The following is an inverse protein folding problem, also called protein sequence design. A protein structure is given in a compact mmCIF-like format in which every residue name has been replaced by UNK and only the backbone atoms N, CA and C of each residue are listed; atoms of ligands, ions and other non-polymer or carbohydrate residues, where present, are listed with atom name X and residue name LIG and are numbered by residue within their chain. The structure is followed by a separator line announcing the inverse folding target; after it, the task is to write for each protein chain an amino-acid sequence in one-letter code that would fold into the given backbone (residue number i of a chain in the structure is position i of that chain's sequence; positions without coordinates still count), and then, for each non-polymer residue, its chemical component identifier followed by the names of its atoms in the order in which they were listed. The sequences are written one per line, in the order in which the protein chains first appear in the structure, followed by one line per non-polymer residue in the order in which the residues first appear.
data_IF_246153417459
#
_entry.id   IF_246153417459
#
_cell.length_a   1.000
_cell.length_b   1.000
_cell.length_c   1.000
_cell.angle_alpha   90.00
_cell.angle_beta   90.00
_cell.angle_gamma   90.00
#
_symmetry.space_group_name_H-M   'P 1'
#
loop_
_entity.id
_entity.type
_entity.pdbx_description
1 polymer ?
#
# COMPACT_ATOMS: atom_id res chain seq x y z
N UNK A 1 40.80 28.38 4.27
CA UNK A 1 39.52 29.68 4.00
C UNK A 1 39.14 29.06 2.43
N UNK A 2 38.56 27.85 2.77
CA UNK A 2 38.62 27.18 1.11
C UNK A 2 36.67 27.64 1.05
N UNK A 3 36.21 27.35 -0.28
CA UNK A 3 35.36 27.94 -0.92
C UNK A 3 34.15 27.05 -1.09
N UNK A 4 33.15 27.58 -0.10
CA UNK A 4 31.80 26.36 0.29
C UNK A 4 30.82 26.65 -1.05
N UNK A 5 31.26 26.19 -1.60
CA UNK A 5 30.35 26.29 -3.56
C UNK A 5 29.03 26.04 -2.98
N UNK A 6 27.99 26.29 -2.22
CA UNK A 6 26.63 25.66 -2.44
C UNK A 6 26.31 25.50 -3.95
N UNK A 7 25.88 23.85 -3.43
CA UNK A 7 25.71 23.49 -4.66
C UNK A 7 24.11 22.81 -5.10
N UNK A 8 23.47 24.60 -5.23
CA UNK A 8 22.20 25.08 -5.98
C UNK A 8 21.75 24.33 -6.75
N UNK A 9 21.44 23.02 -7.10
CA UNK A 9 20.70 22.52 -8.38
C UNK A 9 19.05 22.57 -8.75
N UNK A 10 18.93 22.26 -9.41
CA UNK A 10 17.59 23.03 -10.25
C UNK A 10 16.76 22.06 -10.50
N UNK A 11 17.34 20.54 -10.42
CA UNK A 11 16.56 19.35 -10.20
C UNK A 11 17.29 18.50 -9.52
N UNK A 12 16.81 17.12 -9.13
CA UNK A 12 17.09 15.75 -8.31
C UNK A 12 17.48 14.90 -9.15
N UNK A 13 18.74 14.79 -8.27
CA UNK A 13 19.15 13.37 -8.82
C UNK A 13 19.23 12.08 -8.45
N UNK A 14 17.41 10.95 -8.57
CA UNK A 14 17.93 9.96 -8.36
C UNK A 14 18.95 8.94 -8.07
N UNK A 15 19.20 8.80 -7.08
CA UNK A 15 20.68 7.81 -6.84
C UNK A 15 19.85 6.45 -6.77
N UNK A 16 20.63 5.26 -8.17
CA UNK A 16 20.56 4.47 -8.27
C UNK A 16 19.71 2.84 -7.59
N UNK A 17 19.51 2.25 -7.96
CA UNK A 17 18.61 1.17 -7.31
C UNK A 17 19.88 0.48 -7.24
N UNK A 18 19.66 -0.05 -6.09
CA UNK A 18 20.86 -1.37 -5.60
C UNK A 18 20.44 -2.70 -5.77
N UNK A 19 21.00 -3.50 -7.09
CA UNK A 19 20.64 -4.84 -7.42
C UNK A 19 20.74 -5.99 -6.21
N UNK A 20 21.66 -5.33 -5.12
CA UNK A 20 21.98 -6.46 -3.89
C UNK A 20 21.25 -6.21 -3.24
N UNK A 21 20.23 -5.04 -2.87
CA UNK A 21 19.26 -5.14 -1.85
C UNK A 21 17.85 -5.83 -2.18
N UNK A 22 17.96 -5.66 -3.93
CA UNK A 22 16.77 -6.51 -4.17
C UNK A 22 16.82 -8.11 -3.60
N UNK A 23 18.16 -8.48 -4.15
CA UNK A 23 18.20 -9.84 -4.06
C UNK A 23 18.01 -10.32 -2.25
N UNK A 24 19.08 -9.76 -1.52
CA UNK A 24 18.81 -9.70 -0.04
C UNK A 24 16.64 -9.69 0.19
N UNK A 25 16.25 -8.69 -0.29
CA UNK A 25 14.71 -8.69 0.22
C UNK A 25 14.10 -9.73 -0.27
N UNK A 26 14.43 -10.42 -1.38
CA UNK A 26 13.29 -11.98 -1.84
C UNK A 26 14.24 -12.78 -1.54
N UNK A 27 15.75 -13.01 -1.15
CA UNK A 27 16.01 -14.27 -0.45
C UNK A 27 15.42 -14.09 1.34
N UNK A 28 15.29 -12.88 2.05
CA UNK A 28 14.66 -12.93 3.29
C UNK A 28 13.27 -13.67 3.10
N UNK A 29 12.39 -13.13 2.06
CA UNK A 29 11.39 -13.12 1.85
C UNK A 29 10.88 -14.82 1.62
N UNK A 30 11.86 -15.52 0.41
CA UNK A 30 11.26 -16.82 0.38
C UNK A 30 12.02 -17.90 1.41
N UNK A 31 12.82 -16.87 2.40
CA UNK A 31 13.18 -17.94 3.57
C UNK A 31 11.94 -17.96 4.89
N UNK A 32 11.51 -16.63 5.20
CA UNK A 32 9.92 -16.42 5.70
C UNK A 32 9.07 -16.92 5.13
N UNK A 33 8.78 -17.33 4.30
CA UNK A 33 7.89 -18.12 3.21
C UNK A 33 7.91 -19.46 3.56
N UNK A 34 8.97 -19.81 3.06
CA UNK A 34 9.34 -21.13 3.33
C UNK A 34 8.80 -21.47 4.68
N UNK A 35 9.22 -20.96 6.09
CA UNK A 35 9.36 -21.20 7.16
C UNK A 35 7.55 -20.74 7.85
N UNK A 36 7.40 -19.74 7.19
CA UNK A 36 6.04 -20.12 7.57
C UNK A 36 4.63 -20.72 6.94
N UNK A 37 5.16 -20.97 5.52
CA UNK A 37 4.51 -22.08 5.35
C UNK A 37 4.25 -23.21 5.80
N UNK A 38 5.52 -24.19 6.20
CA UNK A 38 5.68 -24.92 7.22
C UNK A 38 5.04 -24.88 8.44
N UNK A 39 4.79 -23.96 8.98
CA UNK A 39 4.64 -23.97 10.60
C UNK A 39 2.62 -24.14 10.21
N UNK A 40 2.82 -23.17 9.31
CA UNK A 40 0.84 -23.82 9.25
C UNK A 40 0.73 -24.26 8.69
N UNK A 41 1.66 -25.17 7.72
CA UNK A 41 0.69 -27.01 7.39
C UNK A 41 0.63 -27.80 9.10
N UNK A 42 2.19 -27.61 9.66
CA UNK A 42 1.91 -28.26 10.72
C UNK A 42 0.55 -27.91 11.85
N UNK A 43 0.64 -26.30 12.07
CA UNK A 43 -0.88 -26.12 12.74
C UNK A 43 -2.28 -26.49 12.21
N UNK A 44 -2.33 -26.77 10.97
CA UNK A 44 -3.43 -27.46 10.14
C UNK A 44 -4.01 -28.52 10.27
N UNK A 45 -2.58 -29.44 10.26
CA UNK A 45 -2.59 -30.60 10.54
C UNK A 45 -3.23 -31.38 11.85
N UNK A 46 -2.66 -30.85 13.05
CA UNK A 46 -2.10 -31.30 14.27
C UNK A 46 -3.19 -30.43 15.52
N UNK A 47 -3.68 -28.94 15.07
CA UNK A 47 -4.67 -28.83 15.57
C UNK A 47 -6.25 -28.16 14.47
N UNK A 48 -5.70 -27.96 13.69
CA UNK A 48 -7.75 -27.52 13.27
C UNK A 48 -8.16 -28.92 12.54
N UNK A 49 -7.59 -30.06 12.43
CA UNK A 49 -8.08 -31.63 11.80
C UNK A 49 -7.47 -32.02 12.70
N UNK A 50 -7.06 -32.62 13.59
CA UNK A 50 -6.93 -33.63 14.11
C UNK A 50 -7.54 -33.20 15.82
N UNK A 51 -7.24 -31.84 16.15
CA UNK A 51 -7.95 -31.27 17.32
C UNK A 51 -9.51 -31.36 17.32
N UNK A 52 -9.71 -30.30 16.37
CA UNK A 52 -10.92 -29.31 16.22
C UNK A 52 -11.95 -29.80 15.63
N UNK A 53 -11.69 -30.52 14.57
CA UNK A 53 -11.97 -31.70 13.32
C UNK A 53 -12.82 -32.81 13.86
N UNK A 54 -11.88 -33.76 14.68
CA UNK A 54 -11.56 -35.17 14.87
C UNK A 54 -11.25 -36.14 13.95
N UNK A 55 -10.35 -35.35 13.03
CA UNK A 55 -10.30 -36.18 12.01
C UNK A 55 -9.02 -36.12 11.81
N UNK A 56 -8.65 -37.85 10.92
CA UNK A 56 -7.25 -38.11 10.04
C UNK A 56 -6.80 -38.16 9.26
N UNK A 57 -5.48 -37.00 8.76
CA UNK A 57 -4.78 -36.60 7.82
C UNK A 57 -4.06 -37.71 7.47
N UNK A 58 -4.19 -38.38 6.26
CA UNK A 58 -3.34 -38.70 5.39
C UNK A 58 -2.60 -38.11 4.27
N UNK A 59 -1.05 -38.05 4.80
CA UNK A 59 -0.08 -37.23 3.86
C UNK A 59 1.09 -37.82 3.57
N UNK A 60 1.47 -39.01 3.96
CA UNK A 60 2.75 -39.91 4.01
C UNK A 60 2.91 -40.66 2.76
N UNK A 61 2.53 -40.44 1.62
CA UNK A 61 2.76 -40.91 0.21
C UNK A 61 2.01 -42.11 -0.20
N UNK A 62 1.23 -42.68 0.80
CA UNK A 62 0.13 -43.75 0.54
C UNK A 62 -0.96 -43.57 -0.57
N UNK A 63 -0.84 -44.86 -1.02
CA UNK A 63 -1.84 -44.43 -2.07
C UNK A 63 -3.73 -45.05 -1.49
N UNK A 64 -4.60 -43.90 -1.86
CA UNK A 64 -5.31 -43.55 -0.57
C UNK A 64 -7.23 -43.32 -1.88
N UNK A 65 -7.96 -43.86 -2.04
CA UNK A 65 -9.05 -44.35 -2.81
C UNK A 65 -10.15 -42.99 -2.36
N UNK A 66 -10.26 -42.17 -3.90
CA UNK A 66 -10.78 -40.83 -3.67
C UNK A 66 -12.29 -41.01 -2.62
N UNK A 67 -13.01 -41.78 -3.28
CA UNK A 67 -14.00 -42.25 -2.01
C UNK A 67 -13.88 -43.49 -1.58
N UNK A 68 -14.87 -43.06 -0.21
CA UNK A 68 -14.48 -44.11 0.79
C UNK A 68 -15.43 -45.25 0.76
N UNK A 69 -16.75 -45.41 -0.24
CA UNK A 69 -17.36 -46.11 -0.43
C UNK A 69 -17.75 -46.77 -2.42
N UNK A 70 -16.26 -46.84 -2.89
CA UNK A 70 -16.26 -46.99 -4.39
C UNK A 70 -14.77 -47.69 -4.37
N UNK A 71 -14.42 -48.97 -5.17
CA UNK A 71 -13.30 -49.23 -5.66
C UNK A 71 -12.97 -48.36 -7.13
N UNK A 72 -12.89 -46.87 -6.46
CA UNK A 72 -11.97 -45.55 -7.23
C UNK A 72 -10.89 -45.23 -7.37
N UNK A 73 -10.68 -44.69 -8.24
CA UNK A 73 -9.28 -44.66 -8.52
C UNK A 73 -8.12 -43.98 -7.04
N UNK A 74 -7.72 -44.92 -7.24
CA UNK A 74 -5.87 -44.30 -6.42
C UNK A 74 -5.67 -43.04 -6.51
N UNK A 75 -5.62 -42.18 -5.36
CA UNK A 75 -4.24 -40.98 -5.75
C UNK A 75 -3.35 -41.02 -4.40
N UNK A 76 -2.50 -40.88 -4.80
CA UNK A 76 -0.93 -40.31 -4.00
C UNK A 76 -1.41 -39.38 -3.31
N UNK A 77 -0.88 -39.31 -2.05
CA UNK A 77 -0.94 -38.46 -1.27
C UNK A 77 0.30 -38.05 -0.90
N UNK A 78 0.67 -36.56 -0.62
CA UNK A 78 2.02 -35.92 -0.51
C UNK A 78 1.74 -34.33 0.42
N UNK A 79 3.10 -34.64 1.22
CA UNK A 79 2.59 -33.52 2.19
C UNK A 79 1.96 -32.24 2.02
N UNK A 80 2.69 -31.91 0.69
CA UNK A 80 2.73 -30.29 -0.06
C UNK A 80 1.52 -30.21 -0.75
N UNK A 81 0.86 -30.88 -1.40
CA UNK A 81 0.18 -31.10 -2.96
C UNK A 81 -1.24 -31.88 -2.47
N UNK A 82 -1.06 -32.97 -1.67
CA UNK A 82 -2.20 -33.40 -1.63
C UNK A 82 -2.84 -34.20 -0.38
N UNK A 83 -3.48 -34.03 0.38
CA UNK A 83 -3.69 -34.23 1.50
C UNK A 83 -5.59 -35.19 1.31
N UNK A 84 -5.10 -36.31 1.99
CA UNK A 84 -6.20 -37.36 1.88
C UNK A 84 -7.08 -36.70 3.43
N UNK A 85 -8.38 -36.52 3.82
CA UNK A 85 -8.76 -36.06 5.21
C UNK A 85 -9.64 -36.75 5.22
N UNK A 86 -10.09 -37.64 6.47
CA UNK A 86 -11.50 -37.94 7.22
C UNK A 86 -11.85 -37.68 7.74
N UNK A 87 -13.06 -36.72 8.00
CA UNK A 87 -13.61 -36.21 9.22
C UNK A 87 -14.97 -37.33 9.58
N UNK A 88 -15.42 -36.54 11.08
CA UNK A 88 -16.59 -37.48 12.15
C UNK A 88 -16.28 -39.26 11.49
N UNK A 89 -14.75 -39.63 12.04
CA UNK A 89 -14.42 -41.05 11.76
C UNK A 89 -15.52 -41.58 13.12
N UNK A 90 -16.13 -42.76 12.34
CA UNK A 90 -16.55 -43.39 13.17
C UNK A 90 -18.28 -43.14 13.42
N UNK A 91 -19.04 -41.65 12.79
CA UNK A 91 -20.07 -41.36 12.65
C UNK A 91 -20.67 -41.80 11.20
N UNK A 92 -21.94 -41.44 11.22
CA UNK A 92 -22.59 -41.82 10.06
C UNK A 92 -22.93 -40.76 9.40
N UNK A 93 -21.94 -39.96 9.22
CA UNK A 93 -21.57 -38.42 7.98
C UNK A 93 -20.45 -38.64 7.56
N UNK A 94 -19.48 -39.99 8.38
CA UNK A 94 -18.23 -39.79 7.90
C UNK A 94 -17.91 -39.63 6.44
N UNK A 95 -16.70 -38.59 5.75
CA UNK A 95 -16.65 -38.21 4.42
C UNK A 95 -14.94 -38.08 4.22
N UNK A 96 -14.85 -37.84 3.70
CA UNK A 96 -13.26 -37.77 2.86
C UNK A 96 -13.28 -36.51 1.68
N UNK A 97 -12.35 -36.23 2.51
CA UNK A 97 -11.86 -34.81 1.87
C UNK A 97 -10.50 -34.74 1.11
N UNK A 98 -10.55 -33.82 0.03
CA UNK A 98 -8.86 -33.81 -0.57
C UNK A 98 -8.62 -32.84 -0.70
N UNK A 99 -7.71 -32.21 0.15
CA UNK A 99 -7.36 -30.89 0.18
C UNK A 99 -5.57 -30.65 -0.27
N UNK A 100 -5.28 -29.71 -1.50
CA UNK A 100 -4.20 -29.27 -1.90
C UNK A 100 -4.03 -28.04 -0.91
N UNK A 101 -2.98 -28.32 -0.18
CA UNK A 101 -2.44 -27.57 1.41
C UNK A 101 -1.81 -25.71 0.36
N UNK A 102 -1.18 -26.11 -0.42
CA UNK A 102 0.14 -25.50 -1.84
C UNK A 102 -1.05 -24.30 -2.37
N UNK A 103 -1.66 -25.04 -2.85
CA UNK A 103 -3.16 -24.06 -3.50
C UNK A 103 -3.72 -23.51 -2.87
N UNK A 104 -4.24 -24.11 -1.59
CA UNK A 104 -4.83 -23.04 -0.45
C UNK A 104 -4.70 -22.10 -0.04
N UNK A 105 -3.76 -22.50 0.16
CA UNK A 105 -2.40 -21.49 1.65
C UNK A 105 -1.64 -20.62 1.40
N UNK A 106 -1.28 -20.85 -0.46
CA UNK A 106 -0.08 -19.97 -0.66
C UNK A 106 -0.35 -18.55 -0.68
N UNK A 107 -1.40 -18.09 -0.91
CA UNK A 107 -1.89 -16.58 -0.72
C UNK A 107 -1.65 -16.20 0.09
N UNK A 108 -2.68 -16.32 1.36
CA UNK A 108 -2.65 -15.84 2.42
C UNK A 108 -1.19 -15.88 3.33
N UNK A 109 -0.77 -16.97 3.23
CA UNK A 109 0.81 -16.89 3.79
C UNK A 109 1.74 -15.98 2.76
N UNK A 110 1.98 -16.32 1.76
CA UNK A 110 2.75 -15.04 1.31
C UNK A 110 2.65 -13.51 1.39
N UNK A 111 1.25 -13.14 1.57
CA UNK A 111 1.07 -12.13 2.08
C UNK A 111 1.42 -11.63 3.20
N UNK A 112 1.08 -12.54 4.10
CA UNK A 112 1.41 -12.03 5.84
C UNK A 112 3.25 -12.40 5.67
N UNK A 113 3.94 -13.66 4.93
CA UNK A 113 5.13 -13.39 4.86
C UNK A 113 5.91 -12.24 4.44
N UNK A 114 5.23 -11.48 3.40
CA UNK A 114 5.56 -10.31 2.77
C UNK A 114 5.50 -9.09 3.33
N UNK A 115 4.13 -9.13 4.66
CA UNK A 115 4.19 -8.42 5.47
C UNK A 115 5.79 -8.25 6.52
N UNK A 116 6.13 -9.52 7.05
CA UNK A 116 6.79 -9.84 7.95
C UNK A 116 8.54 -9.09 7.54
N UNK A 117 8.50 -9.59 6.22
CA UNK A 117 9.43 -9.32 5.18
C UNK A 117 9.92 -7.40 4.97
N UNK A 118 8.47 -6.74 5.23
CA UNK A 118 8.62 -5.68 5.03
C UNK A 118 9.62 -4.95 6.16
N UNK A 119 8.41 -5.44 7.43
CA UNK A 119 9.24 -4.57 8.51
C UNK A 119 10.69 -5.34 8.91
N UNK A 120 10.79 -6.97 8.44
CA UNK A 120 12.62 -7.00 8.87
C UNK A 120 13.57 -6.11 7.85
N UNK A 121 13.21 -6.11 6.66
CA UNK A 121 13.86 -4.89 5.61
C UNK A 121 14.07 -3.40 6.28
N UNK A 122 12.79 -3.06 7.28
CA UNK A 122 12.73 -1.86 7.80
C UNK A 122 13.75 -1.68 8.65
N UNK A 123 14.18 -2.65 9.31
CA UNK A 123 15.27 -2.31 10.56
C UNK A 123 16.62 -2.75 10.34
N UNK A 124 17.54 -3.09 8.63
CA UNK A 124 18.05 -3.26 8.00
C UNK A 124 19.05 -2.42 7.65
N UNK A 125 20.17 -1.88 8.16
CA UNK A 125 21.21 -1.18 7.35
C UNK A 125 21.09 -0.72 6.21
N UNK A 126 21.09 0.65 5.83
CA UNK A 126 20.72 1.49 4.95
C UNK A 126 20.96 0.56 3.61
N UNK A 127 22.47 0.35 3.44
CA UNK A 127 22.64 -0.29 2.36
C UNK A 127 22.43 -1.83 1.58
N UNK A 128 21.88 -2.53 3.02
CA UNK A 128 21.11 -3.82 2.44
C UNK A 128 19.52 -4.04 2.95
N UNK A 129 18.71 -2.79 3.74
CA UNK A 129 17.77 -2.78 3.76
C UNK A 129 16.72 -2.20 2.45
N UNK A 130 16.16 -2.69 1.69
CA UNK A 130 15.35 -2.24 0.76
C UNK A 130 14.49 -1.11 1.21
N UNK A 131 14.00 -1.61 1.87
CA UNK A 131 12.79 -0.52 2.71
C UNK A 131 12.74 0.15 3.44
N UNK A 132 14.19 -0.10 4.16
CA UNK A 132 15.26 1.59 5.26
C UNK A 132 15.16 2.43 4.17
N UNK A 133 15.95 1.55 2.91
CA UNK A 133 16.32 2.65 1.89
C UNK A 133 15.55 3.66 1.49
N UNK A 134 14.44 2.92 1.00
CA UNK A 134 13.16 3.87 0.59
C UNK A 134 12.41 4.42 1.69
N UNK A 135 12.78 4.28 2.81
CA UNK A 135 12.21 5.28 3.82
C UNK A 135 13.12 6.35 3.86
N UNK A 136 14.28 6.54 4.07
CA UNK A 136 15.20 7.44 3.91
C UNK A 136 15.34 8.21 2.52
N UNK A 137 15.11 7.82 1.51
CA UNK A 137 14.77 8.28 0.58
C UNK A 137 13.62 9.59 0.25
N UNK A 138 12.31 8.50 1.09
CA UNK A 138 11.36 9.41 1.02
C UNK A 138 11.10 10.81 2.49
N UNK A 139 12.42 10.53 3.24
CA UNK A 139 12.33 11.54 4.42
C UNK A 139 13.22 12.26 3.32
N UNK A 140 14.06 12.25 2.85
CA UNK A 140 14.71 13.16 2.03
C UNK A 140 13.96 14.05 0.80
N UNK A 141 13.22 13.40 -0.03
CA UNK A 141 12.20 13.87 -1.00
C UNK A 141 11.08 14.83 -0.10
N UNK A 142 11.02 14.61 0.77
CA UNK A 142 9.72 15.07 1.60
C UNK A 142 10.30 16.93 2.23
N UNK A 143 11.46 16.68 2.74
CA UNK A 143 11.98 17.64 2.72
C UNK A 143 12.45 18.36 2.18
N UNK A 144 12.99 17.87 0.92
CA UNK A 144 13.58 19.12 -0.13
C UNK A 144 12.16 19.40 -0.65
N UNK A 145 11.01 18.86 -0.89
CA UNK A 145 9.42 19.33 -1.03
C UNK A 145 9.63 20.68 -0.29
N UNK A 146 9.35 20.54 0.98
CA UNK A 146 9.59 21.51 2.37
C UNK A 146 10.37 22.50 1.59
N UNK A 147 11.46 22.51 1.69
CA UNK A 147 13.03 23.45 1.23
C UNK A 147 12.49 24.17 0.23
N UNK A 148 12.12 23.30 -1.02
CA UNK A 148 12.12 24.13 -2.26
C UNK A 148 10.44 25.00 -1.93
N UNK A 149 9.01 24.58 -1.25
CA UNK A 149 8.42 25.73 -1.04
C UNK A 149 8.53 26.76 0.00
N UNK A 150 9.60 26.64 0.86
CA UNK A 150 9.97 28.00 1.32
C UNK A 150 10.99 28.90 0.72
N UNK A 151 12.08 28.42 -0.30
CA UNK A 151 12.78 28.97 -0.23
C UNK A 151 13.47 29.27 -2.19
N UNK A 152 12.54 28.30 -2.40
CA UNK A 152 12.15 28.21 -4.24
C UNK A 152 13.61 27.35 -4.85
N UNK A 153 14.55 26.69 -3.86
CA UNK A 153 15.72 26.26 -4.41
C UNK A 153 15.98 24.69 -3.58
N UNK A 154 16.72 23.77 -3.95
CA UNK A 154 17.25 22.63 -3.81
C UNK A 154 18.40 22.73 -2.95
N UNK A 155 18.79 22.38 -1.51
CA UNK A 155 19.90 22.52 -0.79
C UNK A 155 20.20 21.66 -0.07
N UNK A 156 21.40 20.77 -0.10
CA UNK A 156 21.80 19.16 0.94
C UNK A 156 21.43 19.91 2.13
N UNK A 157 22.91 20.98 2.62
CA UNK A 157 23.57 21.57 3.57
C UNK A 157 22.14 22.08 4.99
N UNK A 158 21.07 22.95 3.63
CA UNK A 158 20.01 23.33 4.30
C UNK A 158 19.19 22.39 5.24
N UNK A 159 19.19 21.25 4.13
CA UNK A 159 18.30 20.46 4.77
C UNK A 159 18.50 19.87 5.98
N UNK A 160 19.54 19.85 6.81
CA UNK A 160 20.22 19.61 8.03
C UNK A 160 19.51 20.96 8.98
N UNK A 161 19.77 21.66 8.27
CA UNK A 161 19.12 22.74 9.42
C UNK A 161 17.67 22.43 9.70
N UNK A 162 16.80 22.21 8.49
CA UNK A 162 15.47 21.90 8.80
C UNK A 162 15.18 21.07 9.61
N UNK A 163 15.56 19.65 9.37
CA UNK A 163 15.90 18.31 10.12
C UNK A 163 16.00 18.47 11.31
N UNK A 164 17.01 19.85 11.99
CA UNK A 164 17.57 19.84 13.32
C UNK A 164 16.36 20.75 14.07
N UNK A 165 15.78 21.30 13.47
CA UNK A 165 14.58 22.43 13.55
C UNK A 165 13.49 21.45 14.20
N UNK A 166 12.80 20.55 12.73
CA UNK A 166 11.83 19.99 13.43
C UNK A 166 12.00 18.69 14.48
N UNK A 167 13.25 18.36 14.25
CA UNK A 167 13.57 17.43 15.68
C UNK A 167 13.29 18.24 17.07
N UNK A 168 13.46 19.25 17.00
CA UNK A 168 13.92 19.89 18.30
C UNK A 168 12.42 20.55 18.27
N UNK A 169 11.41 20.93 17.38
CA UNK A 169 10.34 21.88 17.76
C UNK A 169 9.15 21.18 18.84
N UNK A 170 8.77 22.14 19.77
CA UNK A 170 7.50 21.34 20.92
C UNK A 170 6.90 21.37 19.92
N UNK A 171 5.26 20.67 20.25
CA UNK A 171 3.82 20.38 19.75
C UNK A 171 3.51 22.37 19.21
N UNK A 172 3.75 23.04 19.39
CA UNK A 172 3.63 24.32 19.26
C UNK A 172 4.41 25.05 17.96
N UNK A 173 5.39 24.65 18.02
CA UNK A 173 6.49 24.41 16.69
C UNK A 173 6.17 23.96 15.80
N UNK A 174 5.62 22.42 16.12
CA UNK A 174 5.29 21.94 14.99
C UNK A 174 3.60 22.26 14.24
N UNK A 175 2.36 22.93 15.07
CA UNK A 175 1.78 23.52 14.38
C UNK A 175 1.68 24.93 13.73
N UNK A 176 3.10 25.97 13.85
CA UNK A 176 3.21 26.96 13.27
C UNK A 176 3.64 26.40 12.21
N UNK A 177 4.45 25.12 12.29
CA UNK A 177 4.98 24.84 10.50
C UNK A 177 4.18 24.26 10.12
N UNK A 178 3.08 23.77 10.60
CA UNK A 178 1.70 23.24 9.71
C UNK A 178 0.95 24.27 8.79
N UNK A 179 1.11 25.51 9.73
CA UNK A 179 0.61 26.97 9.15
C UNK A 179 1.37 27.46 8.38
N UNK A 180 2.29 27.63 8.59
CA UNK A 180 4.21 28.23 7.67
C UNK A 180 4.30 27.39 6.03
N UNK A 181 4.10 26.25 6.46
CA UNK A 181 4.42 25.13 4.99
C UNK A 181 3.35 24.68 4.20
N UNK A 182 1.80 25.16 4.61
CA UNK A 182 0.70 24.51 4.53
C UNK A 182 0.91 22.84 4.18
N UNK A 183 1.22 22.47 5.34
CA UNK A 183 0.95 21.09 5.28
C UNK A 183 0.11 20.80 6.42
N UNK A 184 -0.97 19.63 6.45
CA UNK A 184 -1.15 19.01 7.79
C UNK A 184 -0.65 18.89 8.86
N UNK A 185 -1.04 19.24 9.99
CA UNK A 185 -0.17 18.95 11.36
C UNK A 185 0.16 17.81 11.55
N UNK A 186 -0.90 16.66 10.87
CA UNK A 186 -0.53 15.56 10.93
C UNK A 186 1.11 14.93 9.85
N UNK A 187 0.95 15.35 8.96
CA UNK A 187 2.28 15.14 8.07
C UNK A 187 3.33 15.70 9.05
N UNK A 188 3.19 16.98 9.45
CA UNK A 188 4.78 17.44 10.14
C UNK A 188 4.98 16.38 11.46
N UNK A 189 3.89 16.03 12.35
CA UNK A 189 4.17 15.12 13.47
C UNK A 189 4.38 13.58 12.76
N UNK A 190 4.15 13.18 11.52
CA UNK A 190 4.56 12.12 10.76
C UNK A 190 6.11 11.78 10.81
N UNK A 191 6.65 13.21 10.13
CA UNK A 191 7.86 13.64 9.75
C UNK A 191 8.84 14.01 11.07
N UNK A 192 8.39 14.54 12.23
CA UNK A 192 8.76 14.16 13.23
C UNK A 192 9.58 12.99 13.69
N UNK A 193 7.79 12.70 14.06
CA UNK A 193 8.38 11.09 14.55
C UNK A 193 9.47 10.31 13.56
N UNK A 194 9.37 10.28 12.34
CA UNK A 194 10.12 9.44 11.22
C UNK A 194 11.76 9.96 11.70
N UNK A 195 11.96 10.98 11.84
CA UNK A 195 13.24 11.94 11.94
C UNK A 195 14.00 11.22 12.98
N UNK A 196 13.44 10.84 14.43
CA UNK A 196 13.73 10.61 15.64
C UNK A 196 13.88 8.57 15.12
N UNK A 197 12.87 8.48 14.53
CA UNK A 197 13.32 6.94 13.87
C UNK A 197 14.49 6.89 13.39
N UNK A 198 14.80 7.49 12.17
CA UNK A 198 16.25 7.48 11.55
C UNK A 198 16.93 7.34 12.29
N UNK A 199 17.27 8.87 13.33
CA UNK A 199 18.34 9.61 13.56
C UNK A 199 18.52 8.57 15.05
N UNK A 200 17.52 7.80 15.10
CA UNK A 200 18.04 7.37 16.71
C UNK A 200 18.54 5.72 16.92
N UNK A 201 18.98 5.46 18.43
CA UNK A 201 19.60 4.02 17.98
C UNK A 201 18.94 2.92 17.74
N UNK A 202 19.73 1.91 17.42
CA UNK A 202 18.97 0.72 16.56
C UNK A 202 18.56 0.00 17.82
N UNK A 203 18.11 0.48 19.25
CA UNK A 203 17.29 -0.29 20.44
C UNK A 203 15.83 0.43 19.97
N UNK A 204 15.64 1.93 19.84
CA UNK A 204 14.48 3.11 19.55
C UNK A 204 14.11 2.44 18.35
N UNK A 205 14.70 1.80 17.65
CA UNK A 205 14.63 1.51 15.94
C UNK A 205 13.14 0.50 16.31
N UNK A 206 13.70 -0.76 16.95
CA UNK A 206 13.12 -2.06 17.51
C UNK A 206 11.80 -1.85 18.11
N UNK A 207 12.01 -0.82 18.97
CA UNK A 207 10.46 -0.82 19.72
C UNK A 207 9.62 -0.30 18.98
N UNK A 208 10.16 0.57 17.71
CA UNK A 208 9.24 1.40 17.43
C UNK A 208 9.31 1.14 15.51
N UNK A 209 9.04 0.15 14.88
CA UNK A 209 9.07 -0.49 13.56
C UNK A 209 7.96 0.45 13.15
N UNK A 210 6.70 0.55 13.48
CA UNK A 210 5.42 1.34 12.80
C UNK A 210 5.63 2.31 12.49
N UNK A 211 6.85 3.83 13.04
CA UNK A 211 6.88 5.41 12.63
C UNK A 211 7.66 5.04 11.20
N UNK A 212 8.21 4.13 11.07
CA UNK A 212 9.24 4.32 9.57
C UNK A 212 8.42 3.77 8.26
N UNK A 213 7.81 2.80 8.92
CA UNK A 213 6.78 1.87 7.58
C UNK A 213 5.43 2.45 7.81
N UNK A 214 4.85 3.59 8.34
CA UNK A 214 4.18 3.90 8.67
C UNK A 214 3.88 5.62 7.57
N UNK A 215 5.17 6.65 7.83
CA UNK A 215 5.80 6.87 6.86
C UNK A 215 5.78 7.20 5.55
N UNK A 216 6.40 5.98 5.24
CA UNK A 216 6.28 5.06 3.96
C UNK A 216 5.11 5.17 3.25
N UNK A 217 4.44 3.80 3.60
CA UNK A 217 3.03 3.83 3.52
C UNK A 217 2.15 5.25 3.26
N UNK A 218 2.30 6.16 4.42
CA UNK A 218 1.62 7.27 4.13
C UNK A 218 1.65 8.36 2.68
N UNK A 219 3.15 8.25 2.44
CA UNK A 219 3.73 9.56 1.60
C UNK A 219 3.80 8.81 -0.23
N UNK A 220 4.67 7.75 0.05
CA UNK A 220 4.60 7.19 -1.21
C UNK A 220 3.62 5.51 -1.74
N UNK A 221 3.36 4.86 -0.80
CA UNK A 221 2.66 3.41 -1.43
C UNK A 221 1.55 3.88 -1.32
N UNK A 222 0.66 4.73 -0.64
CA UNK A 222 -0.70 4.81 -0.79
C UNK A 222 -1.44 5.76 -1.93
N UNK A 223 -0.71 6.88 -1.58
CA UNK A 223 -0.83 7.73 -3.12
C UNK A 223 -0.19 7.23 -4.85
N UNK A 224 0.98 6.48 -4.46
CA UNK A 224 1.12 6.25 -6.11
C UNK A 224 0.59 4.58 -6.65
N UNK A 225 0.42 3.81 -5.04
CA UNK A 225 -0.62 2.53 -5.98
C UNK A 225 -1.97 2.15 -5.03
N UNK A 226 -2.68 3.25 -4.56
CA UNK A 226 -4.35 3.36 -4.54
C UNK A 226 -4.99 2.57 -5.28
N UNK A 227 -4.93 3.24 -6.58
CA UNK A 227 -5.85 3.24 -7.47
C UNK A 227 -5.05 1.17 -7.76
N UNK A 228 -4.08 1.13 -8.37
CA UNK A 228 -4.11 -0.66 -8.11
C UNK A 228 -4.21 -1.53 -6.95
N UNK A 229 -4.28 -0.98 -6.09
CA UNK A 229 -4.80 -1.88 -4.94
C UNK A 229 -6.10 -2.26 -5.21
N UNK A 230 -7.08 -0.96 -5.72
CA UNK A 230 -8.82 -0.54 -5.76
C UNK A 230 -8.29 -1.63 -6.64
N UNK A 231 -8.20 -1.56 -7.99
CA UNK A 231 -8.59 -2.39 -9.21
C UNK A 231 -8.32 -3.82 -8.97
N UNK A 232 -7.33 -4.20 -7.86
CA UNK A 232 -6.75 -5.53 -7.39
C UNK A 232 -8.13 -6.41 -6.64
N UNK A 233 -8.90 -4.88 -5.79
CA UNK A 233 -9.70 -5.21 -5.26
C UNK A 233 -11.00 -5.94 -5.96
N UNK A 234 -11.56 -5.12 -7.01
CA UNK A 234 -12.87 -5.69 -8.24
C UNK A 234 -12.03 -6.84 -8.30
N UNK A 235 -10.85 -7.36 -9.42
CA UNK A 235 -9.99 -8.67 -9.45
C UNK A 235 -10.47 -9.81 -9.06
N UNK A 236 -9.96 -9.72 -7.52
CA UNK A 236 -10.28 -10.46 -6.72
C UNK A 236 -11.92 -10.54 -6.50
N UNK A 237 -12.78 -9.93 -6.09
CA UNK A 237 -14.01 -10.36 -5.99
C UNK A 237 -15.01 -10.92 -7.37
N UNK A 238 -14.31 -10.79 -8.23
CA UNK A 238 -14.40 -11.41 -9.73
C UNK A 238 -14.43 -12.62 -10.08
N UNK A 239 -12.94 -12.97 -9.31
CA UNK A 239 -12.82 -14.49 -9.10
C UNK A 239 -13.15 -15.39 -8.14
N UNK A 240 -13.42 -14.67 -7.04
CA UNK A 240 -14.20 -15.53 -5.83
C UNK A 240 -15.76 -15.28 -6.10
N UNK A 241 -16.45 -14.78 -6.98
CA UNK A 241 -18.18 -14.87 -7.82
C UNK A 241 -18.09 -16.21 -8.96
N UNK A 242 -16.98 -15.83 -9.42
CA UNK A 242 -16.49 -17.00 -10.49
C UNK A 242 -16.75 -18.52 -10.07
N UNK A 243 -15.42 -18.45 -8.99
CA UNK A 243 -15.45 -19.65 -8.13
C UNK A 243 -16.23 -20.47 -7.42
N UNK A 244 -16.90 -19.61 -6.65
CA UNK A 244 -18.45 -19.78 -5.22
C UNK A 244 -19.37 -20.03 -6.68
N UNK A 245 -19.47 -19.48 -7.76
CA UNK A 245 -20.79 -20.01 -8.90
C UNK A 245 -19.98 -20.73 -9.73
N UNK A 246 -18.65 -21.25 -9.82
CA UNK A 246 -18.77 -22.85 -10.40
C UNK A 246 -18.93 -23.82 -9.41
N UNK A 247 -18.40 -23.65 -8.45
CA UNK A 247 -19.06 -24.56 -7.21
C UNK A 247 -20.53 -24.81 -7.18
N UNK A 248 -21.55 -24.00 -7.33
CA UNK A 248 -22.82 -23.36 -7.41
C UNK A 248 -23.64 -24.64 -8.24
N UNK A 249 -22.64 -24.49 -9.57
CA UNK A 249 -23.24 -25.10 -10.39
C UNK A 249 -22.70 -26.50 -10.65
N UNK A 250 -21.84 -27.03 -9.53
CA UNK A 250 -21.66 -28.99 -9.04
C UNK A 250 -20.16 -28.62 -10.26
N UNK A 251 -19.49 -27.90 -11.00
CA UNK A 251 -18.76 -28.11 -11.60
C UNK A 251 -17.49 -28.66 -10.59
N UNK A 252 -17.08 -27.85 -9.63
CA UNK A 252 -16.17 -28.66 -8.33
C UNK A 252 -16.78 -29.14 -7.78
N UNK A 253 -16.07 -30.57 -7.51
CA UNK A 253 -16.84 -31.43 -6.37
C UNK A 253 -16.61 -31.19 -4.75
N UNK A 254 -18.15 -31.36 -4.24
CA UNK A 254 -17.50 -30.78 -2.87
C UNK A 254 -16.78 -31.66 -2.04
N UNK A 255 -15.81 -32.64 -2.34
CA UNK A 255 -15.04 -33.15 -1.86
C UNK A 255 -13.36 -32.50 -1.84
N UNK A 256 -13.57 -31.60 -2.92
CA UNK A 256 -12.21 -31.00 -2.98
C UNK A 256 -12.28 -29.23 -3.32
N UNK A 257 -12.76 -29.02 -1.50
CA UNK A 257 -12.57 -27.78 -1.37
C UNK A 257 -11.70 -26.71 -1.38
N UNK A 258 -10.44 -27.28 -2.14
CA UNK A 258 -9.41 -26.60 -2.16
C UNK A 258 -9.16 -25.15 -2.83
N UNK A 259 -10.08 -25.20 -4.00
CA UNK A 259 -10.25 -24.16 -4.62
C UNK A 259 -11.35 -23.51 -4.23
N UNK A 260 -11.97 -23.26 -3.61
CA UNK A 260 -12.87 -22.37 -2.96
C UNK A 260 -12.06 -21.75 -1.72
N UNK A 261 -10.94 -22.70 -0.81
CA UNK A 261 -10.37 -21.87 0.29
C UNK A 261 -9.29 -20.55 -0.19
N UNK A 262 -8.89 -21.20 -1.64
CA UNK A 262 -7.94 -20.44 -2.27
C UNK A 262 -8.43 -19.39 -3.07
N UNK A 263 -9.71 -19.24 -3.51
CA UNK A 263 -10.58 -18.16 -3.45
C UNK A 263 -10.79 -16.91 -2.39
N UNK A 264 -11.46 -17.81 -1.11
CA UNK A 264 -11.43 -16.79 -0.05
C UNK A 264 -10.03 -16.26 0.83
N UNK A 265 -8.89 -17.05 0.26
CA UNK A 265 -7.53 -16.87 0.74
C UNK A 265 -7.14 -15.16 -0.44
N UNK A 266 -7.66 -15.66 -1.54
CA UNK A 266 -7.25 -14.51 -2.60
C UNK A 266 -8.38 -12.98 -2.02
N UNK A 267 -9.45 -13.56 -1.61
CA UNK A 267 -10.41 -12.08 -1.63
C UNK A 267 -9.80 -11.44 0.18
N UNK A 268 -9.52 -12.52 0.76
CA UNK A 268 -8.64 -11.82 2.19
C UNK A 268 -7.49 -11.38 2.48
N UNK A 269 -6.65 -11.59 1.59
CA UNK A 269 -5.37 -10.78 1.21
C UNK A 269 -5.44 -9.44 0.73
N UNK A 270 -6.56 -9.79 -0.46
CA UNK A 270 -6.85 -8.64 -1.31
C UNK A 270 -7.46 -7.45 -0.76
N UNK A 271 -8.46 -7.52 -0.09
CA UNK A 271 -9.46 -6.72 1.21
C UNK A 271 -8.71 -6.29 2.08
N UNK A 272 -7.34 -6.89 3.12
CA UNK A 272 -6.47 -6.56 4.10
C UNK A 272 -5.95 -5.55 3.24
N UNK A 273 -5.25 -5.74 2.37
CA UNK A 273 -4.21 -5.02 1.45
C UNK A 273 -4.68 -3.48 1.08
N UNK A 274 -6.00 -3.55 0.82
CA UNK A 274 -6.86 -2.62 0.67
C UNK A 274 -7.13 -1.82 1.72
N UNK A 275 -7.68 -2.50 3.22
CA UNK A 275 -7.83 -1.48 4.49
C UNK A 275 -6.68 -1.22 4.97
N UNK A 276 -5.39 -1.79 4.53
CA UNK A 276 -4.56 -1.11 5.04
C UNK A 276 -3.79 -0.04 4.26
N UNK A 277 -3.99 -0.20 2.59
CA UNK A 277 -3.77 1.36 2.07
C UNK A 277 -4.64 2.42 2.66
N UNK A 278 -6.03 2.43 2.48
CA UNK A 278 -6.83 2.98 3.00
C UNK A 278 -6.30 3.85 4.45
N UNK A 279 -6.40 2.79 5.94
CA UNK A 279 -5.81 3.10 6.87
C UNK A 279 -4.34 4.14 6.74
N UNK A 280 -3.65 4.13 5.77
CA UNK A 280 -2.65 4.70 5.98
C UNK A 280 -2.79 5.96 4.91
N UNK A 281 -3.85 5.92 4.29
CA UNK A 281 -4.18 7.61 3.41
C UNK A 281 -4.05 8.47 3.42
N UNK A 282 -3.59 9.74 2.83
CA UNK A 282 -3.95 11.13 3.60
C UNK A 282 -5.32 11.16 3.03
N UNK A 283 -6.30 11.93 4.27
CA UNK A 283 -7.29 12.42 3.81
C UNK A 283 -7.23 13.83 3.15
N UNK A 284 -7.66 13.35 1.99
CA UNK A 284 -7.77 14.52 1.02
C UNK A 284 -8.77 15.68 1.45
N UNK A 285 -9.88 15.26 2.64
CA UNK A 285 -10.79 16.43 3.11
C UNK A 285 -10.13 17.13 4.11
N UNK A 286 -8.76 16.85 4.50
CA UNK A 286 -8.22 17.69 5.63
C UNK A 286 -7.36 19.00 5.14
N UNK A 287 -7.00 18.33 4.14
CA UNK A 287 -5.88 19.01 2.84
C UNK A 287 -6.64 20.70 2.91
N UNK A 288 -7.95 20.16 2.16
CA UNK A 288 -8.96 21.43 1.62
C UNK A 288 -9.26 22.06 2.64
N UNK A 289 -9.39 21.89 3.88
CA UNK A 289 -10.59 22.87 5.08
C UNK A 289 -9.54 23.53 5.54
N UNK A 290 -7.76 23.17 5.76
CA UNK A 290 -6.81 24.62 6.20
C UNK A 290 -6.66 25.02 5.42
N UNK A 291 -6.50 24.57 3.48
CA UNK A 291 -6.07 25.85 2.44
C UNK A 291 -7.36 26.86 2.48
N UNK A 292 -8.74 26.15 2.46
CA UNK A 292 -10.06 27.07 2.21
C UNK A 292 -9.89 28.29 3.54
N UNK A 293 -9.47 28.19 4.59
CA UNK A 293 -9.25 29.24 6.00
C UNK A 293 -8.76 30.35 5.40
N UNK A 294 -7.35 30.02 4.47
CA UNK A 294 -6.37 31.27 3.82
C UNK A 294 -7.24 31.86 3.10
N UNK A 295 -8.27 30.90 2.19
CA UNK A 295 -9.46 31.22 1.42
C UNK A 295 -10.42 31.96 1.61
N UNK A 296 -10.76 31.93 3.04
CA UNK A 296 -11.96 32.75 3.54
C UNK A 296 -11.32 34.05 3.68
N UNK A 297 -10.54 34.85 3.44
CA UNK A 297 -10.24 36.29 3.03
C UNK A 297 -10.24 36.58 2.22
N UNK A 298 -10.43 35.57 0.78
CA UNK A 298 -10.71 35.66 -0.38
C UNK A 298 -11.57 35.36 -0.53
N UNK A 299 -12.40 34.74 0.11
CA UNK A 299 -14.19 34.80 -0.39
C UNK A 299 -14.78 35.40 -0.59
N UNK A 300 -14.76 36.89 -1.46
CA UNK A 300 -15.66 37.27 -1.60
C UNK A 300 -15.57 37.04 -3.46
N UNK A 301 -14.76 36.14 -3.91
CA UNK A 301 -14.61 36.66 -5.41
C UNK A 301 -15.20 34.99 -5.97
N UNK A 302 -15.85 33.92 -4.94
CA UNK A 302 -15.65 32.82 -5.13
C UNK A 302 -17.07 32.48 -5.46
N UNK A 303 -17.82 33.51 -6.55
CA UNK A 303 -18.72 33.68 -6.91
C UNK A 303 -18.63 33.49 -8.42
N UNK A 304 -18.12 33.15 -9.09
CA UNK A 304 -17.56 33.35 -10.52
C UNK A 304 -17.43 31.85 -11.17
N UNK A 305 -17.52 30.98 -10.28
CA UNK A 305 -17.11 30.18 -10.66
C UNK A 305 -17.80 28.72 -11.72
N UNK A 306 -18.82 29.60 -11.75
CA UNK A 306 -20.21 29.31 -13.16
C UNK A 306 -19.73 29.86 -14.47
N UNK A 307 -18.88 30.80 -14.21
CA UNK A 307 -18.76 31.46 -16.37
C UNK A 307 -17.62 31.38 -16.31
N UNK A 308 -17.38 30.44 -17.40
CA UNK A 308 -15.91 30.29 -18.31
C UNK A 308 -15.18 30.88 -18.21
N UNK A 309 -14.01 30.42 -17.63
CA UNK A 309 -12.62 30.78 -18.37
C UNK A 309 -12.63 32.59 -18.63
N UNK A 310 -11.92 33.29 -17.06
CA UNK A 310 -12.07 34.81 -17.40
C UNK A 310 -11.02 35.50 -18.46
N UNK A 311 -10.15 34.47 -18.76
CA UNK A 311 -9.35 35.03 -19.88
C UNK A 311 -9.87 35.33 -21.08
N UNK A 312 -10.95 34.39 -21.48
CA UNK A 312 -11.95 34.51 -22.92
C UNK A 312 -12.85 35.55 -22.99
N UNK A 313 -13.80 35.59 -21.59
CA UNK A 313 -14.04 36.78 -21.45
C UNK A 313 -13.61 37.75 -21.27
N UNK A 314 -12.60 38.34 -20.97
CA UNK A 314 -11.30 39.61 -21.22
C UNK A 314 -11.12 39.86 -22.58
N UNK A 315 -10.98 38.60 -23.38
CA UNK A 315 -10.56 38.69 -24.97
C UNK A 315 -11.97 38.92 -25.50
N UNK A 316 -13.19 38.44 -25.17
CA UNK A 316 -14.37 38.64 -26.04
C UNK A 316 -14.57 40.26 -25.83
N UNK A 317 -14.36 40.72 -24.52
CA UNK A 317 -14.86 42.26 -24.05
C UNK A 317 -14.07 43.22 -24.83
N UNK A 318 -12.69 42.98 -25.02
CA UNK A 318 -11.77 43.57 -25.70
C UNK A 318 -11.97 43.79 -27.12
N UNK A 319 -12.24 42.72 -27.40
CA UNK A 319 -12.91 42.09 -28.94
C UNK A 319 -14.19 43.28 -29.47
N UNK A 320 -15.04 43.35 -28.38
CA UNK A 320 -16.34 43.89 -28.59
C UNK A 320 -15.67 45.44 -28.72
N UNK A 321 -15.17 45.79 -27.27
CA UNK A 321 -14.59 47.05 -27.18
C UNK A 321 -13.88 47.87 -28.56
N UNK A 322 -12.92 46.70 -29.03
CA UNK A 322 -12.18 47.38 -30.39
C UNK A 322 -13.03 47.76 -31.45
N UNK A 323 -14.02 47.16 -31.49
CA UNK A 323 -14.80 47.45 -32.81
C UNK A 323 -15.24 48.67 -33.14
N UNK A 324 -14.93 48.98 -34.27
CA UNK A 324 -15.42 50.60 -34.23
C UNK A 324 -17.05 50.34 -34.98
N UNK A 325 -17.72 51.52 -34.56
CA UNK A 325 -19.03 51.91 -34.41
C UNK A 325 -18.93 52.04 -36.09
N UNK A 326 -20.48 51.26 -36.56
CA UNK A 326 -20.51 51.81 -38.48
C UNK A 326 -21.21 52.95 -38.23
N UNK A 327 -20.68 53.31 -39.58
CA UNK A 327 -20.52 54.84 -40.21
C UNK A 327 -22.43 54.66 -40.38
N UNK A 328 -23.25 55.40 -39.96
CA UNK A 328 -24.23 55.71 -40.85
C UNK A 328 -24.30 56.29 -41.99
N UNK A 329 -24.65 55.43 -42.74
CA UNK A 329 -24.76 55.49 -44.14
C UNK A 329 -25.66 56.05 -44.59
N UNK A 330 -25.87 57.75 -44.35
CA UNK A 330 -26.24 58.88 -45.21
C UNK A 330 -27.19 58.35 -46.45
N UNK A 331 -28.39 58.13 -46.42
CA UNK A 331 -29.29 58.15 -47.13
C UNK A 331 -29.34 59.56 -47.88
N UNK A 332 -28.94 59.32 -49.16
CA UNK A 332 -29.07 60.07 -50.23
C UNK A 332 -30.03 60.22 -50.84
N UNK A 333 -30.90 61.42 -51.29
CA UNK A 333 -32.10 61.41 -51.82
C UNK A 333 -31.82 61.07 -53.30
N UNK A 334 -33.39 60.15 -53.97
CA UNK A 334 -33.38 60.54 -55.63
C UNK A 334 -35.15 60.57 -55.01
#
# INVERSE_FOLDING_TARGET
MENSKTDRQLYYKLTDHNLGQYLIFMLIFSVILFFAFHATLKIMEENVIEKYLEGKVYNSGQPINILKDTKSTEKNTSYYSSWAIDIYIGTPQESRYWFNPTLSLILPISLFSLWITLIISSFMPVVLGLIRHKIEREIIHVLDTIHYKIHGFYSTDENRELMNEIKTADTRAAHDFAERWNLLHEDVASLQKVLFWSHGSVGYKIFHPWSGLKFYLRFYFTEKYSNVILGLVYIGAAVLIIIIGMRGLKFIPSTQPSLVFFALGLEFSVLLTYAFSVMYSRNENESEHDNNKENQYAGNYILSDEFGNSKEIENLLRAYIRSPKPERISEKRE
#
